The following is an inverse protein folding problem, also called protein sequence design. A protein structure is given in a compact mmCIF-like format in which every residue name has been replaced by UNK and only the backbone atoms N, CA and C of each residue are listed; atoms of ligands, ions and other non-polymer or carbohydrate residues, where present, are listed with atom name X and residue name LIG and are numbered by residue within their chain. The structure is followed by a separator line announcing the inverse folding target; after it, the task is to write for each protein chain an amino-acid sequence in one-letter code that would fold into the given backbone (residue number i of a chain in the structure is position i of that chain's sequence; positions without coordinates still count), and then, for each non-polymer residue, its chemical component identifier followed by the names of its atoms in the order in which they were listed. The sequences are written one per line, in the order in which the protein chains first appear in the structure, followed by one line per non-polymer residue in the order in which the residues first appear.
data_IF_164999906050
#
_entry.id   IF_164999906050
#
_cell.length_a   1.000
_cell.length_b   1.000
_cell.length_c   1.000
_cell.angle_alpha   90.00
_cell.angle_beta   90.00
_cell.angle_gamma   90.00
#
_symmetry.space_group_name_H-M   'P 1'
#
loop_
_entity.id
_entity.type
_entity.pdbx_description
1 polymer ?
#
# COMPACT_ATOMS: atom_id res chain seq x y z
N UNK A 1 13.83 9.55 14.34
CA UNK A 1 12.62 8.49 14.19
C UNK A 1 13.13 7.07 14.11
N UNK A 2 12.22 6.32 14.24
CA UNK A 2 12.37 4.67 14.37
C UNK A 2 12.68 4.50 13.11
N UNK A 3 13.55 3.32 12.71
CA UNK A 3 13.48 2.60 11.13
C UNK A 3 12.26 2.27 10.24
N UNK A 4 11.47 1.62 11.55
CA UNK A 4 10.29 1.20 11.26
C UNK A 4 9.31 2.70 11.26
N UNK A 5 9.75 3.55 11.47
CA UNK A 5 8.77 5.05 10.96
C UNK A 5 9.11 5.24 9.93
N UNK A 6 10.19 5.55 9.35
CA UNK A 6 11.39 6.01 8.35
C UNK A 6 10.55 4.75 7.00
N UNK A 7 10.59 3.84 7.60
CA UNK A 7 9.64 2.73 6.19
C UNK A 7 8.76 3.17 6.24
N UNK A 8 7.66 3.23 7.04
CA UNK A 8 6.46 3.33 6.78
C UNK A 8 5.90 4.92 6.00
N UNK A 9 7.07 5.58 6.20
CA UNK A 9 6.99 7.31 5.71
C UNK A 9 7.28 7.01 4.20
N UNK A 10 8.39 6.54 3.41
CA UNK A 10 8.98 5.99 2.36
C UNK A 10 7.43 4.95 1.53
N UNK A 11 7.10 4.22 2.45
CA UNK A 11 6.01 3.80 1.52
C UNK A 11 4.45 4.63 1.87
N UNK A 12 4.41 5.74 2.39
CA UNK A 12 3.62 6.74 2.48
C UNK A 12 3.85 7.36 0.98
N UNK A 13 5.17 8.22 0.87
CA UNK A 13 5.27 8.59 -0.39
C UNK A 13 5.07 7.85 -1.47
N UNK A 14 5.12 6.56 -1.05
CA UNK A 14 4.82 5.66 -2.23
C UNK A 14 3.56 5.54 -2.75
N UNK A 15 2.67 5.68 -1.68
CA UNK A 15 1.04 6.02 -1.90
C UNK A 15 0.44 7.33 -2.63
N UNK A 16 1.88 8.15 -2.46
CA UNK A 16 0.93 9.27 -2.66
C UNK A 16 1.36 9.61 -4.19
N UNK A 17 2.52 8.62 -4.77
CA UNK A 17 2.52 9.15 -6.24
C UNK A 17 1.92 7.63 -7.01
N UNK A 18 1.45 6.60 -6.64
CA UNK A 18 0.67 5.57 -6.98
C UNK A 18 -0.60 6.38 -6.98
N UNK A 19 -1.32 6.80 -5.84
CA UNK A 19 -2.44 7.52 -6.27
C UNK A 19 -2.35 8.60 -6.86
N UNK A 20 -1.13 9.39 -7.73
CA UNK A 20 -1.29 10.79 -8.48
C UNK A 20 -1.32 9.97 -9.53
N UNK A 21 -0.89 8.59 -9.88
CA UNK A 21 -0.72 8.04 -11.20
C UNK A 21 -1.84 7.42 -11.29
N UNK A 22 -2.79 6.80 -10.56
CA UNK A 22 -4.19 6.30 -10.72
C UNK A 22 -4.93 7.55 -10.89
N UNK A 23 -5.01 8.54 -10.60
CA UNK A 23 -5.67 9.59 -10.74
C UNK A 23 -5.46 10.31 -11.93
N UNK A 24 -4.35 10.25 -12.91
CA UNK A 24 -4.06 11.02 -14.05
C UNK A 24 -3.60 10.20 -14.90
N UNK A 25 -2.99 9.30 -14.57
CA UNK A 25 -2.80 8.63 -15.91
C UNK A 25 -3.00 6.92 -15.41
N UNK A 26 -4.19 6.68 -15.34
CA UNK A 26 -4.46 5.04 -14.79
C UNK A 26 -4.40 4.08 -16.09
N UNK A 27 -4.70 4.69 -17.17
CA UNK A 27 -4.47 3.17 -17.74
C UNK A 27 -2.85 2.73 -18.75
N UNK A 28 -2.03 3.99 -18.31
CA UNK A 28 -0.60 3.85 -18.77
C UNK A 28 0.10 3.14 -17.28
N UNK A 29 0.14 3.44 -15.62
CA UNK A 29 0.04 2.81 -14.93
C UNK A 29 -0.60 1.43 -14.59
N UNK A 30 -1.27 1.44 -15.02
CA UNK A 30 -1.96 -0.24 -14.75
C UNK A 30 -1.53 -1.33 -15.51
N UNK A 31 -1.45 -0.25 -17.27
CA UNK A 31 -0.89 -1.29 -18.33
C UNK A 31 0.14 -2.07 -18.03
N UNK A 32 1.19 -1.90 -17.05
CA UNK A 32 2.74 -1.89 -16.73
C UNK A 32 2.51 -3.19 -16.16
N UNK A 33 1.23 -3.80 -15.58
CA UNK A 33 0.60 -4.97 -14.63
C UNK A 33 0.20 -5.65 -15.92
N UNK A 34 -0.51 -5.59 -16.94
CA UNK A 34 -1.17 -5.51 -17.60
C UNK A 34 -2.82 -5.89 -17.44
N UNK A 35 -3.13 -4.45 -16.32
CA UNK A 35 -4.43 -4.29 -16.27
C UNK A 35 -4.94 -2.83 -16.58
N UNK A 36 -6.28 -2.62 -16.94
CA UNK A 36 -6.82 -1.58 -17.55
C UNK A 36 -7.85 -1.14 -16.74
N UNK A 37 -7.57 0.17 -16.91
CA UNK A 37 -8.88 1.50 -16.14
C UNK A 37 -10.17 1.26 -16.71
N UNK A 38 -11.45 0.09 -16.36
CA UNK A 38 -12.85 0.43 -17.06
C UNK A 38 -13.35 1.37 -16.49
N UNK A 39 -13.06 2.00 -15.12
CA UNK A 39 -14.43 2.81 -14.46
C UNK A 39 -13.83 3.72 -13.85
N UNK A 40 -14.50 5.03 -13.49
CA UNK A 40 -13.64 6.12 -12.61
C UNK A 40 -14.09 5.80 -10.84
N UNK A 41 -14.35 4.33 -10.52
CA UNK A 41 -13.58 3.74 -9.23
C UNK A 41 -11.75 3.33 -9.00
N UNK A 42 -11.52 3.69 -10.24
CA UNK A 42 -9.76 3.62 -10.47
C UNK A 42 -9.12 4.91 -9.91
N UNK A 43 -10.10 5.60 -10.41
CA UNK A 43 -9.33 7.41 -9.72
C UNK A 43 -10.34 7.28 -8.60
N UNK A 44 -11.16 6.67 -7.64
CA UNK A 44 -11.44 6.75 -6.53
C UNK A 44 -10.26 6.13 -6.04
N UNK A 45 -10.24 5.21 -6.14
CA UNK A 45 -8.94 4.61 -5.61
C UNK A 45 -7.66 5.34 -5.48
N UNK A 46 -7.47 5.57 -6.25
CA UNK A 46 -6.46 6.63 -6.29
C UNK A 46 -6.38 7.48 -5.23
N UNK A 47 -7.32 8.65 -5.11
CA UNK A 47 -7.63 9.30 -4.21
C UNK A 47 -7.61 8.91 -2.70
N UNK A 48 -8.33 7.57 -2.31
CA UNK A 48 -8.10 6.75 -1.47
C UNK A 48 -6.40 6.89 -0.85
N UNK A 49 -5.56 6.12 -1.78
CA UNK A 49 -4.57 5.93 -1.48
C UNK A 49 -3.76 7.13 -1.81
N UNK A 50 -3.79 8.61 -1.71
CA UNK A 50 -3.11 9.81 -1.60
C UNK A 50 -3.24 10.26 -0.16
N UNK A 51 -5.02 9.99 0.24
CA UNK A 51 -5.34 10.28 1.61
C UNK A 51 -4.42 9.13 2.76
N UNK A 52 -4.34 7.90 2.18
CA UNK A 52 -3.68 6.99 3.30
C UNK A 52 -2.29 7.42 3.37
N UNK A 53 -1.59 7.45 1.98
CA UNK A 53 -0.33 8.18 1.91
C UNK A 53 0.43 9.61 2.26
N UNK A 54 -0.80 10.18 2.92
CA UNK A 54 -0.63 11.31 3.74
C UNK A 54 -0.28 11.26 5.01
N UNK A 55 -1.84 10.47 5.76
CA UNK A 55 -1.18 9.65 6.86
C UNK A 55 -0.20 8.96 7.09
N UNK A 56 0.22 8.12 6.23
CA UNK A 56 1.63 7.25 6.57
C UNK A 56 2.88 7.84 6.86
N UNK A 57 3.20 9.32 5.96
CA UNK A 57 3.39 10.19 5.78
C UNK A 57 3.94 10.96 7.41
N UNK A 58 2.75 11.39 7.60
CA UNK A 58 2.58 12.23 8.91
C UNK A 58 3.16 11.58 10.10
N UNK A 59 1.96 10.31 10.63
CA UNK A 59 2.22 9.36 11.71
C UNK A 59 3.13 8.61 11.92
N UNK A 60 4.43 8.25 10.76
CA UNK A 60 5.81 8.43 10.23
C UNK A 60 6.79 9.11 10.60
N UNK A 61 6.53 10.54 10.98
CA UNK A 61 7.23 12.21 11.70
C UNK A 61 6.72 12.35 13.05
N UNK A 62 5.74 11.82 13.47
CA UNK A 62 5.40 11.55 14.53
C UNK A 62 5.85 10.60 15.69
N UNK A 63 6.61 9.35 14.99
CA UNK A 63 6.77 7.63 15.14
C UNK A 63 5.52 7.17 15.96
N UNK A 64 4.35 7.57 15.67
CA UNK A 64 3.41 6.95 16.14
C UNK A 64 3.26 5.15 15.68
N UNK A 65 3.88 4.92 17.02
CA UNK A 65 4.06 3.05 16.99
C UNK A 65 2.68 2.28 17.05
N UNK A 66 1.84 2.47 17.60
CA UNK A 66 0.64 1.89 17.01
C UNK A 66 -0.39 2.21 16.04
N UNK A 67 0.25 3.09 14.91
CA UNK A 67 -0.61 3.44 13.79
C UNK A 67 0.73 2.55 12.44
N UNK A 68 1.93 2.57 13.21
CA UNK A 68 3.08 1.82 12.59
C UNK A 68 2.68 0.71 12.70
N UNK A 69 2.27 -0.62 13.47
CA UNK A 69 1.41 -1.62 13.77
C UNK A 69 0.88 -2.17 12.94
N UNK A 70 -0.59 -0.92 13.02
CA UNK A 70 -1.81 -1.40 12.40
C UNK A 70 -1.14 -1.25 10.97
N UNK A 71 -0.26 -0.48 10.27
CA UNK A 71 0.14 -0.81 8.94
C UNK A 71 0.59 -2.22 8.40
N UNK A 72 1.36 -3.05 8.77
CA UNK A 72 1.60 -4.60 8.83
C UNK A 72 0.32 -5.40 8.83
N UNK A 73 -0.62 -4.85 10.05
CA UNK A 73 -1.66 -5.52 9.94
C UNK A 73 -2.80 -5.24 8.64
N UNK A 74 -2.79 -4.33 8.13
CA UNK A 74 -3.68 -3.84 7.01
C UNK A 74 -3.29 -4.19 5.65
N UNK A 75 -1.73 -4.11 5.44
CA UNK A 75 -1.05 -4.40 4.47
C UNK A 75 -0.85 -6.40 4.20
N UNK A 76 -1.00 -6.85 5.11
CA UNK A 76 -1.44 -8.18 5.29
C UNK A 76 -2.75 -8.71 4.96
N UNK A 77 -3.67 -7.91 5.53
CA UNK A 77 -5.10 -8.64 5.40
C UNK A 77 -5.48 -7.78 4.01
N UNK A 78 -5.28 -6.85 3.60
CA UNK A 78 -5.41 -6.84 2.04
C UNK A 78 -4.44 -7.78 1.46
N UNK A 79 -3.15 -8.36 1.00
CA UNK A 79 -2.34 -9.42 0.26
C UNK A 79 -3.95 -10.46 0.69
N UNK A 80 -4.18 -11.15 1.85
CA UNK A 80 -4.67 -12.31 1.91
C UNK A 80 -6.04 -11.70 0.97
N UNK A 81 -7.08 -10.90 1.08
CA UNK A 81 -8.11 -10.72 0.58
C UNK A 81 -8.13 -10.86 -0.77
N UNK A 82 -6.77 -10.12 -1.35
CA UNK A 82 -6.62 -10.06 -2.92
C UNK A 82 -6.56 -11.50 -3.54
N UNK A 83 -5.75 -12.25 -2.61
CA UNK A 83 -5.27 -14.00 -3.40
C UNK A 83 -6.98 -14.52 -2.79
N UNK A 84 -7.46 -14.19 -2.71
CA UNK A 84 -9.05 -15.18 -1.97
C UNK A 84 -9.99 -14.67 -3.55
N UNK A 85 -9.78 -13.27 -3.81
CA UNK A 85 -10.75 -12.68 -4.74
C UNK A 85 -9.82 -13.32 -6.44
N UNK A 86 -8.92 -13.72 -6.18
CA UNK A 86 -8.07 -13.89 -7.46
C UNK A 86 -8.33 -15.75 -7.91
N UNK A 87 -8.19 -16.83 -6.32
CA UNK A 87 -8.85 -17.38 -6.16
C UNK A 87 -10.06 -17.98 -6.56
N UNK A 88 -10.85 -16.90 -6.40
CA UNK A 88 -12.47 -16.98 -6.62
C UNK A 88 -12.68 -16.26 -8.17
N UNK A 89 -11.56 -16.04 -8.81
CA UNK A 89 -12.00 -15.41 -10.28
C UNK A 89 -12.23 -14.11 -10.61
N UNK A 90 -12.72 -13.11 -9.50
CA UNK A 90 -12.81 -11.96 -9.62
C UNK A 90 -12.20 -10.91 -10.06
N UNK A 91 -10.58 -11.29 -9.45
CA UNK A 91 -9.95 -10.16 -10.29
C UNK A 91 -8.82 -11.10 -11.22
N UNK A 92 -8.46 -10.19 -12.12
CA UNK A 92 -7.07 -10.95 -12.40
C UNK A 92 -5.68 -10.87 -11.83
N UNK A 93 -4.73 -12.28 -11.89
CA UNK A 93 -3.74 -12.43 -10.55
C UNK A 93 -2.48 -11.46 -10.94
N UNK A 94 -2.58 -10.91 -11.62
CA UNK A 94 -1.52 -9.70 -11.81
C UNK A 94 -1.63 -8.62 -11.05
N UNK A 95 -3.09 -8.51 -10.18
CA UNK A 95 -3.08 -7.52 -8.56
C UNK A 95 -2.12 -8.36 -7.64
N UNK A 96 -1.75 -9.51 -7.72
CA UNK A 96 -1.04 -10.28 -6.64
C UNK A 96 0.53 -9.70 -6.69
N UNK A 97 1.25 -9.05 -7.96
CA UNK A 97 2.41 -8.16 -7.74
C UNK A 97 2.53 -7.22 -7.22
N UNK A 98 1.56 -6.24 -7.22
CA UNK A 98 1.79 -4.80 -6.35
C UNK A 98 1.51 -5.43 -5.01
N UNK A 99 0.57 -5.96 -5.08
CA UNK A 99 -0.04 -6.13 -3.08
C UNK A 99 1.33 -7.24 -3.05
N UNK A 100 1.62 -7.88 -3.15
CA UNK A 100 2.89 -8.60 -2.72
C UNK A 100 3.86 -8.13 -2.45
N UNK A 101 3.96 -7.10 -3.48
CA UNK A 101 5.16 -6.07 -2.68
C UNK A 101 5.01 -4.97 -1.65
N UNK A 102 3.37 -4.55 -1.41
CA UNK A 102 2.98 -3.88 0.08
C UNK A 102 3.30 -4.83 0.87
N UNK A 103 3.32 -6.03 0.87
CA UNK A 103 2.82 -7.04 1.66
C UNK A 103 4.24 -7.13 2.31
N UNK A 104 5.35 -7.15 1.44
CA UNK A 104 6.48 -7.64 1.64
C UNK A 104 7.13 -6.07 2.56
N UNK A 105 6.71 -4.61 1.85
CA UNK A 105 7.09 -3.68 2.66
C UNK A 105 6.30 -3.89 4.11
N UNK A 106 4.64 -4.32 4.47
CA UNK A 106 4.20 -4.46 5.86
C UNK A 106 5.34 -5.33 7.01
N UNK A 107 6.02 -6.76 5.92
CA UNK A 107 6.77 -7.62 6.63
C UNK A 107 7.88 -7.07 7.10
N UNK A 108 8.51 -5.86 6.23
CA UNK A 108 10.01 -5.09 6.15
C UNK A 108 9.58 -4.67 7.96
N UNK A 109 7.88 -3.81 7.68
CA UNK A 109 8.38 -2.82 8.47
C UNK A 109 7.77 -3.45 10.32
N UNK A 110 7.28 -4.57 10.07
CA UNK A 110 6.85 -5.63 11.39
C UNK A 110 8.56 -5.99 11.81
N UNK A 111 9.24 -6.19 11.16
CA UNK A 111 10.73 -6.32 11.33
C UNK A 111 11.32 -5.64 11.97
N UNK A 112 11.16 -4.25 11.49
CA UNK A 112 11.80 -3.14 12.17
C UNK A 112 11.22 -2.71 13.83
N UNK A 113 9.92 -2.68 13.55
CA UNK A 113 9.27 -3.01 14.70
C UNK A 113 9.84 -3.63 16.21
N UNK A 114 9.89 -5.13 15.40
CA UNK A 114 10.09 -6.11 16.71
C UNK A 114 11.64 -5.63 17.02
N UNK A 115 12.74 -5.29 16.40
CA UNK A 115 14.07 -5.27 16.50
C UNK A 115 14.43 -3.96 17.04
N UNK A 116 13.40 -2.94 17.67
CA UNK A 116 13.22 -1.59 17.86
C UNK A 116 12.19 -1.33 19.05
N UNK A 117 12.51 -2.51 19.93
CA UNK A 117 10.95 -2.70 21.56
C UNK A 117 11.50 -1.56 21.80
N UNK A 118 10.01 -1.28 22.31
CA UNK A 118 9.86 -0.44 23.19
C UNK A 118 10.25 0.52 24.19
#
# INVERSE_FOLDING_TARGET
MINAAKSVQFFGIFLLIEGLLLITVPNFFLGLFLLSASDVWVRVVGLTLIILGYFYFRMGQENVRLFLKLTTHSRTFQFLVLISFVALGWIHPMILLPSGFEFLCGVWTFSLLNKEKP
#
